data_IF_428431029903
#
_entry.id   IF_428431029903
#
_cell.length_a   1.000
_cell.length_b   1.000
_cell.length_c   1.000
_cell.angle_alpha   90.00
_cell.angle_beta   90.00
_cell.angle_gamma   90.00
#
_symmetry.space_group_name_H-M   'P 1'
#
loop_
_entity.id
_entity.type
_entity.pdbx_description
1 polymer ?
#
# COMPACT_ATOMS: atom_id res chain seq x y z
N UNK A 1 18.75 19.48 -5.37
CA UNK A 1 20.02 18.59 -5.30
C UNK A 1 19.46 17.21 -5.99
N UNK A 2 19.75 16.40 -7.11
CA UNK A 2 19.55 15.12 -7.43
C UNK A 2 20.60 14.54 -6.96
N UNK A 3 19.78 13.09 -6.92
CA UNK A 3 21.05 12.05 -6.73
C UNK A 3 20.11 11.24 -8.30
N UNK A 4 20.91 9.67 -8.52
CA UNK A 4 20.67 8.76 -9.49
C UNK A 4 21.05 7.55 -8.34
N UNK A 5 20.03 6.37 -9.06
CA UNK A 5 20.29 5.09 -7.94
C UNK A 5 20.85 4.28 -9.01
N UNK A 6 21.34 3.64 -8.68
CA UNK A 6 21.83 2.29 -9.61
C UNK A 6 20.86 1.64 -10.80
N UNK A 7 21.37 0.89 -11.39
CA UNK A 7 20.69 0.53 -12.72
C UNK A 7 19.90 -0.51 -12.32
N UNK A 8 18.39 -0.99 -12.30
CA UNK A 8 18.33 -2.22 -11.75
C UNK A 8 18.31 -3.13 -12.66
N UNK A 9 18.94 -4.20 -12.18
CA UNK A 9 19.59 -5.74 -12.95
C UNK A 9 18.44 -6.95 -13.23
N UNK A 10 18.68 -7.23 -14.08
CA UNK A 10 17.95 -8.50 -14.30
C UNK A 10 18.84 -9.96 -14.90
N UNK A 11 18.55 -10.78 -13.79
CA UNK A 11 19.31 -12.28 -14.10
C UNK A 11 19.12 -12.87 -15.17
N UNK A 12 19.41 -13.22 -16.12
CA UNK A 12 19.44 -14.52 -17.42
C UNK A 12 20.39 -15.27 -17.89
N UNK A 13 19.93 -16.26 -18.16
CA UNK A 13 21.11 -17.17 -18.72
C UNK A 13 22.31 -17.00 -17.78
N UNK A 14 22.14 -16.82 -16.52
CA UNK A 14 23.54 -16.75 -15.39
C UNK A 14 24.52 -15.30 -15.91
N UNK A 15 23.99 -14.22 -16.92
CA UNK A 15 24.77 -13.16 -16.58
C UNK A 15 23.39 -12.15 -16.09
N UNK A 16 24.08 -10.95 -15.60
CA UNK A 16 23.10 -9.64 -15.23
C UNK A 16 23.59 -9.05 -16.45
N UNK A 17 22.06 -8.51 -16.83
CA UNK A 17 21.65 -7.26 -17.89
C UNK A 17 21.15 -6.21 -16.93
N UNK A 18 20.96 -4.64 -17.53
CA UNK A 18 20.27 -4.10 -17.04
C UNK A 18 19.30 -3.99 -17.47
N UNK A 19 17.76 -3.46 -16.74
CA UNK A 19 15.92 -4.21 -16.70
C UNK A 19 16.04 -3.03 -18.02
N UNK A 20 15.22 -3.66 -19.04
CA UNK A 20 15.19 -2.82 -20.20
C UNK A 20 13.50 -2.72 -20.56
N UNK A 21 12.99 -1.51 -20.84
CA UNK A 21 11.45 -1.45 -21.42
C UNK A 21 11.39 -1.74 -22.64
N UNK A 22 12.54 -2.51 -23.41
CA UNK A 22 11.58 -3.12 -24.14
C UNK A 22 11.68 -4.36 -24.77
N UNK A 23 12.37 -4.99 -23.72
CA UNK A 23 12.70 -6.69 -23.10
C UNK A 23 11.79 -6.98 -22.16
N UNK A 24 11.92 -6.15 -20.87
CA UNK A 24 11.10 -6.54 -19.80
C UNK A 24 9.66 -5.78 -19.19
N UNK A 25 8.85 -6.08 -19.24
CA UNK A 25 7.14 -5.90 -18.86
C UNK A 25 7.61 -5.07 -17.55
N UNK A 26 8.38 -6.13 -17.06
CA UNK A 26 8.58 -5.13 -15.34
C UNK A 26 9.00 -4.18 -15.44
N UNK A 27 9.75 -3.18 -15.98
CA UNK A 27 10.76 -2.23 -16.61
C UNK A 27 9.22 -0.79 -16.77
N UNK A 28 8.50 -0.91 -17.10
CA UNK A 28 7.46 -0.40 -17.34
C UNK A 28 6.38 -0.03 -16.17
N UNK A 29 5.63 1.69 -15.79
CA UNK A 29 5.03 1.35 -14.72
C UNK A 29 4.01 0.70 -15.03
N UNK A 30 2.76 0.56 -15.91
CA UNK A 30 2.08 -0.20 -16.78
C UNK A 30 1.60 -1.56 -17.03
N UNK A 31 3.00 -2.35 -16.00
CA UNK A 31 2.69 -3.64 -16.28
C UNK A 31 2.55 -3.81 -14.83
N UNK A 32 2.77 -2.97 -13.57
CA UNK A 32 2.36 -2.76 -12.48
C UNK A 32 1.11 -2.87 -12.22
N UNK A 33 0.32 -1.75 -12.93
CA UNK A 33 -1.61 -1.69 -13.14
C UNK A 33 -1.87 -2.75 -13.99
N UNK A 34 -1.53 -3.50 -14.81
CA UNK A 34 -2.65 -4.12 -15.35
C UNK A 34 -2.59 -5.56 -14.57
N UNK A 35 -1.13 -5.54 -13.57
CA UNK A 35 -0.94 -7.05 -12.89
C UNK A 35 -1.91 -6.49 -11.61
N UNK A 36 -2.49 -5.55 -11.16
CA UNK A 36 -3.23 -5.20 -9.90
C UNK A 36 -2.33 -4.75 -8.66
N UNK A 37 -0.79 -4.69 -8.93
CA UNK A 37 -0.17 -4.24 -7.79
C UNK A 37 -0.72 -3.08 -6.94
N UNK A 38 -0.95 -2.95 -5.77
CA UNK A 38 -1.09 -1.55 -5.26
C UNK A 38 0.15 -0.51 -5.38
N UNK A 39 0.19 0.71 -5.98
CA UNK A 39 0.91 1.80 -5.88
C UNK A 39 1.88 1.82 -4.82
N UNK A 40 1.93 1.77 -3.80
CA UNK A 40 2.16 1.66 -2.29
C UNK A 40 2.95 0.57 -2.55
N UNK A 41 2.95 -0.93 -2.64
CA UNK A 41 3.68 -1.95 -2.78
C UNK A 41 4.98 -1.55 -3.73
N UNK A 42 4.60 -1.55 -4.65
CA UNK A 42 5.62 -1.31 -5.85
C UNK A 42 6.81 0.09 -5.19
N UNK A 43 6.15 1.51 -4.45
CA UNK A 43 7.00 1.92 -3.61
C UNK A 43 7.91 1.35 -2.65
N UNK A 44 7.51 0.95 -1.93
CA UNK A 44 7.89 0.07 -1.14
C UNK A 44 9.19 -0.94 -1.70
N UNK A 45 8.60 -1.96 -2.39
CA UNK A 45 9.96 -2.78 -2.96
C UNK A 45 10.97 -1.55 -3.42
N UNK A 46 10.52 -0.74 -4.33
CA UNK A 46 11.84 0.40 -4.67
C UNK A 46 13.02 0.66 -4.02
N UNK A 47 12.07 0.59 -2.58
CA UNK A 47 12.79 1.98 -1.45
C UNK A 47 13.54 0.28 -0.80
N UNK A 48 13.48 -0.75 -0.80
CA UNK A 48 13.86 -2.08 -0.31
C UNK A 48 14.98 -2.21 -1.05
N UNK A 49 14.67 -2.00 -2.81
CA UNK A 49 16.54 -2.23 -3.65
C UNK A 49 17.09 -0.66 -3.60
N UNK A 50 16.09 0.58 -3.03
CA UNK A 50 17.36 1.48 -3.32
C UNK A 50 18.28 2.05 -2.08
N UNK A 51 17.34 1.19 -0.42
CA UNK A 51 17.96 1.71 0.62
C UNK A 51 17.90 0.51 1.55
N UNK A 52 19.09 0.17 2.09
CA UNK A 52 19.54 -0.99 2.53
C UNK A 52 18.56 -1.23 4.01
N UNK A 53 17.89 0.20 4.80
CA UNK A 53 17.87 0.21 5.84
C UNK A 53 16.23 0.29 6.15
N UNK A 54 16.09 0.15 4.74
CA UNK A 54 13.98 -0.07 4.50
C UNK A 54 13.65 -0.89 4.87
N UNK A 55 13.88 -2.43 4.86
CA UNK A 55 13.30 -3.68 5.58
C UNK A 55 13.25 -3.59 6.64
N UNK A 56 14.23 -3.00 7.76
CA UNK A 56 14.63 -3.07 8.91
C UNK A 56 13.79 -2.10 9.33
N UNK A 57 13.63 -0.98 9.07
CA UNK A 57 12.96 -0.09 9.41
C UNK A 57 11.11 -0.08 9.15
N UNK A 58 11.11 -0.79 8.41
CA UNK A 58 9.56 -1.11 7.86
C UNK A 58 9.18 -2.40 8.69
N UNK A 59 10.10 -3.28 9.56
CA UNK A 59 9.88 -4.22 10.48
C UNK A 59 9.61 -3.48 12.07
N UNK A 60 9.80 -2.49 11.92
CA UNK A 60 9.96 -1.78 13.09
C UNK A 60 8.84 -0.89 13.20
N UNK A 61 8.12 -0.23 11.98
CA UNK A 61 7.49 0.64 11.88
C UNK A 61 6.16 0.12 10.49
N UNK A 62 5.51 -0.99 10.77
CA UNK A 62 4.41 -1.90 10.50
C UNK A 62 3.21 -0.65 10.14
N UNK A 63 3.18 -0.11 10.69
CA UNK A 63 1.73 1.42 10.44
C UNK A 63 1.77 2.75 10.35
N UNK A 64 3.55 2.67 9.90
CA UNK A 64 4.19 4.07 9.36
C UNK A 64 3.63 4.12 7.25
N UNK A 65 3.57 5.13 7.48
CA UNK A 65 3.59 5.71 5.86
C UNK A 65 4.92 5.23 5.51
N UNK A 66 4.74 4.67 3.89
CA UNK A 66 6.52 4.98 3.60
C UNK A 66 6.77 6.17 3.46
N UNK A 67 6.03 7.49 3.47
CA UNK A 67 7.21 8.52 3.30
C UNK A 67 7.40 9.09 4.63
N UNK A 68 7.40 8.15 5.91
CA UNK A 68 8.39 8.73 7.19
C UNK A 68 9.29 7.81 7.40
N UNK A 69 9.96 7.60 6.29
CA UNK A 69 11.05 6.80 5.86
C UNK A 69 12.20 7.84 6.09
N UNK A 70 13.14 7.57 7.03
CA UNK A 70 14.60 8.62 7.19
C UNK A 70 15.20 7.50 5.44
N UNK A 71 15.00 8.11 4.63
CA UNK A 71 15.76 7.87 3.29
C UNK A 71 17.53 8.54 3.20
N UNK A 72 18.62 7.55 3.75
CA UNK A 72 19.47 8.32 3.54
C UNK A 72 20.30 7.84 2.00
N UNK A 73 20.69 8.69 1.72
CA UNK A 73 21.92 8.84 0.50
C UNK A 73 23.09 7.77 0.46
N UNK A 74 23.95 7.35 2.14
CA UNK A 74 24.89 6.85 1.97
C UNK A 74 24.87 5.31 2.40
N UNK A 75 23.29 4.86 1.86
CA UNK A 75 22.59 3.97 2.33
C UNK A 75 22.40 3.21 0.92
N UNK A 76 22.49 4.10 0.35
CA UNK A 76 21.86 3.33 -1.01
C UNK A 76 23.35 2.49 -1.86
N UNK A 77 22.76 1.25 -2.76
CA UNK A 77 23.78 0.51 -3.03
C UNK A 77 24.27 1.27 -4.55
N UNK A 78 25.54 1.05 -4.16
CA UNK A 78 26.35 1.65 -5.71
C UNK A 78 26.51 0.65 -6.82
N UNK A 79 25.80 -0.74 -6.60
CA UNK A 79 25.88 -2.12 -7.60
C UNK A 79 24.51 -1.95 -7.66
N UNK A 80 24.08 -2.36 -8.78
CA UNK A 80 22.78 -2.03 -8.95
C UNK A 80 22.22 -3.51 -8.97
N UNK A 81 20.80 -3.23 -7.91
CA UNK A 81 20.00 -4.42 -7.01
C UNK A 81 19.25 -4.94 -8.26
N UNK A 82 19.52 -6.26 -8.11
CA UNK A 82 18.97 -7.48 -9.06
C UNK A 82 17.02 -6.67 -8.71
N UNK A 83 16.46 -7.53 -9.79
CA UNK A 83 15.06 -7.15 -9.85
C UNK A 83 14.11 -8.79 -9.55
N UNK A 84 13.52 -8.87 -8.16
CA UNK A 84 13.23 -10.03 -8.01
C UNK A 84 11.78 -9.78 -7.79
N UNK A 85 10.60 -10.58 -8.63
CA UNK A 85 9.62 -10.91 -8.66
C UNK A 85 8.84 -11.00 -7.00
N UNK A 86 9.56 -12.50 -6.67
CA UNK A 86 8.92 -13.25 -5.56
C UNK A 86 9.14 -12.54 -4.32
N UNK A 87 10.17 -11.00 -4.21
CA UNK A 87 10.62 -10.35 -3.12
C UNK A 87 9.08 -9.07 -3.60
N UNK A 88 9.41 -8.65 -5.04
CA UNK A 88 7.74 -7.87 -5.12
C UNK A 88 6.43 -8.49 -4.33
N UNK A 89 6.21 -9.98 -4.67
CA UNK A 89 4.93 -10.63 -4.60
C UNK A 89 4.90 -10.40 -2.69
N UNK A 90 5.87 -10.59 -2.12
CA UNK A 90 6.24 -10.99 -0.43
C UNK A 90 5.49 -9.45 0.03
N UNK A 91 6.29 -8.27 -0.89
CA UNK A 91 5.69 -6.91 0.00
C UNK A 91 4.89 -6.27 -0.53
N UNK A 92 4.02 -6.67 -1.72
CA UNK A 92 3.12 -6.29 -2.25
C UNK A 92 1.42 -7.02 -0.77
N UNK A 93 2.12 -8.59 -0.56
CA UNK A 93 1.05 -9.12 0.02
C UNK A 93 1.24 -8.18 1.75
N UNK A 94 2.34 -7.86 2.31
CA UNK A 94 2.04 -7.32 3.05
C UNK A 94 1.73 -6.16 3.28
N UNK A 95 1.51 -5.29 2.09
CA UNK A 95 0.71 -4.00 2.33
C UNK A 95 -0.55 -3.94 1.94
N UNK A 96 -1.10 -5.40 0.98
CA UNK A 96 -2.33 -5.49 1.20
C UNK A 96 -2.87 -5.58 2.37
N UNK A 97 -2.13 -6.38 3.27
CA UNK A 97 -2.71 -7.02 4.48
C UNK A 97 -2.90 -6.17 5.59
N UNK A 98 -2.04 -5.15 5.50
CA UNK A 98 -1.84 -3.66 6.12
C UNK A 98 -3.09 -2.45 5.62
N UNK A 99 -3.71 -2.83 4.40
CA UNK A 99 -4.22 -1.98 3.78
C UNK A 99 -5.84 -2.52 4.19
N UNK A 100 -5.80 -3.83 4.16
CA UNK A 100 -7.23 -4.37 4.59
C UNK A 100 -7.57 -4.30 6.28
N UNK A 101 -6.10 -4.27 6.74
CA UNK A 101 -6.59 -3.79 8.43
C UNK A 101 -7.04 -2.28 8.79
N UNK A 102 -6.72 -1.64 8.06
CA UNK A 102 -6.61 -0.42 7.68
C UNK A 102 -8.29 -0.27 7.86
N UNK A 103 -8.83 -0.54 6.47
CA UNK A 103 -10.13 -0.52 5.90
C UNK A 103 -11.10 -1.19 6.89
N UNK A 104 -10.41 -2.11 7.44
CA UNK A 104 -11.40 -3.25 8.40
C UNK A 104 -11.69 -2.14 9.76
N UNK A 105 -10.30 -1.13 10.37
CA UNK A 105 -10.46 -0.38 11.42
C UNK A 105 -11.32 0.60 11.48
N UNK A 106 -11.53 1.14 10.34
CA UNK A 106 -12.17 2.32 9.71
C UNK A 106 -13.42 2.14 9.54
N UNK A 107 -14.15 1.29 9.03
CA UNK A 107 -15.42 1.08 8.79
C UNK A 107 -15.60 0.26 10.09
N UNK A 108 -15.24 -0.13 11.31
CA UNK A 108 -15.82 -0.24 12.79
C UNK A 108 -16.16 1.15 12.92
N UNK A 109 -14.90 2.27 13.45
CA UNK A 109 -15.28 3.38 13.47
C UNK A 109 -16.41 3.81 12.93
N UNK A 110 -16.37 3.83 11.67
CA UNK A 110 -17.86 4.94 10.88
C UNK A 110 -18.86 4.17 11.26
N UNK A 111 -19.05 2.74 11.41
CA UNK A 111 -20.08 2.54 12.14
C UNK A 111 -20.70 2.53 13.37
N UNK A 112 -19.40 2.68 14.30
CA UNK A 112 -19.66 2.84 15.49
C UNK A 112 -20.25 4.96 15.76
N UNK A 113 -19.78 5.50 14.81
CA UNK A 113 -20.17 7.27 14.53
C UNK A 113 -21.97 6.92 13.97
N UNK A 114 -21.89 6.19 13.13
CA UNK A 114 -23.02 6.02 12.46
C UNK A 114 -24.38 5.64 13.69
N UNK A 115 -23.92 5.06 14.73
CA UNK A 115 -24.66 4.54 15.52
C UNK A 115 -24.61 4.98 16.55
N UNK A 116 -23.81 5.92 17.10
CA UNK A 116 -24.40 6.89 17.91
C UNK A 116 -24.82 8.08 17.22
N UNK A 117 -24.78 8.66 16.69
CA UNK A 117 -25.84 9.49 15.48
C UNK A 117 -27.29 9.14 15.57
N UNK A 118 -27.30 8.11 14.93
CA UNK A 118 -28.98 7.18 14.74
C UNK A 118 -29.40 7.60 16.54
N UNK A 119 -28.28 7.07 17.14
CA UNK A 119 -28.83 6.69 18.68
C UNK A 119 -29.44 8.26 19.34
N UNK A 120 -28.69 9.27 19.07
CA UNK A 120 -28.80 10.75 19.04
C UNK A 120 -30.23 11.43 18.71
N UNK A 121 -30.34 10.87 17.55
CA UNK A 121 -31.59 11.01 16.29
C UNK A 121 -32.76 11.01 16.99
N UNK A 122 -32.69 9.32 17.12
CA UNK A 122 -33.70 8.77 17.79
C UNK A 122 -33.93 8.78 19.43
N UNK A 123 -33.17 9.63 20.27
CA UNK A 123 -33.63 10.26 21.53
C UNK A 123 -34.42 11.19 21.32
N UNK A 124 -33.89 11.95 20.01
CA UNK A 124 -34.85 13.96 20.34
C UNK A 124 -36.30 13.99 19.43
N UNK A 125 -36.85 12.31 18.88
CA UNK A 125 -37.42 12.38 18.06
C UNK A 125 -38.64 12.31 18.87
N UNK A 126 -40.06 12.64 19.04
CA UNK A 126 -41.37 12.69 19.72
C UNK A 126 -41.72 11.46 19.15
N UNK A 127 -42.04 10.42 20.68
CA UNK A 127 -42.87 9.40 20.55
C UNK A 127 -43.98 9.04 19.48
N UNK A 128 -44.46 10.34 19.29
CA UNK A 128 -45.77 10.27 18.30
C UNK A 128 -45.28 10.55 16.84
N UNK A 129 -43.99 10.66 16.40
CA UNK A 129 -43.62 10.58 15.24
C UNK A 129 -43.03 9.48 14.99
N UNK A 130 -43.23 8.42 15.91
CA UNK A 130 -42.35 6.85 15.54
C UNK A 130 -43.56 6.04 14.13
N UNK A 131 -44.90 6.21 15.18
CA UNK A 131 -46.05 5.75 14.71
C UNK A 131 -46.62 6.27 12.79
N UNK A 132 -45.68 6.73 12.50
CA UNK A 132 -46.49 7.47 11.54
C UNK A 132 -45.25 7.29 9.94
N UNK A 133 -44.03 5.96 10.61
CA UNK A 133 -43.18 5.75 9.36
C UNK A 133 -43.79 5.09 8.07
N UNK A 134 -44.28 4.75 7.07
CA UNK A 134 -44.98 4.34 6.21
C UNK A 134 -43.93 2.88 6.37
N UNK A 135 -44.57 1.80 6.58
CA UNK A 135 -43.81 0.42 6.33
C UNK A 135 -43.03 0.25 5.09
N UNK A 136 -43.39 0.97 4.13
CA UNK A 136 -43.27 0.80 2.35
C UNK A 136 -41.80 0.57 2.37
N UNK A 137 -40.84 1.39 3.41
CA UNK A 137 -39.48 0.67 3.07
C UNK A 137 -38.85 0.01 2.79
N UNK A 138 -39.44 -1.16 3.62
CA UNK A 138 -39.28 -2.79 3.93
C UNK A 138 -39.43 -3.86 3.26
N UNK A 139 -39.61 -3.09 1.60
CA UNK A 139 -40.31 -3.99 0.50
C UNK A 139 -39.16 -3.86 -0.69
#
# INVERSE_FOLDING_TARGET
KYAHVSPIMKEEDGSKRKLSKRKDPEAAVDFFVEEGYPAEAVVEYLLTIANSNFEDWRKQNKTAHYNEFPFKLNKMSASGALFDMMKLNSVSADVISRMEAALAGNAGKIAQITRRALDSMLTELPEEEFVQLPMDWLK
#
